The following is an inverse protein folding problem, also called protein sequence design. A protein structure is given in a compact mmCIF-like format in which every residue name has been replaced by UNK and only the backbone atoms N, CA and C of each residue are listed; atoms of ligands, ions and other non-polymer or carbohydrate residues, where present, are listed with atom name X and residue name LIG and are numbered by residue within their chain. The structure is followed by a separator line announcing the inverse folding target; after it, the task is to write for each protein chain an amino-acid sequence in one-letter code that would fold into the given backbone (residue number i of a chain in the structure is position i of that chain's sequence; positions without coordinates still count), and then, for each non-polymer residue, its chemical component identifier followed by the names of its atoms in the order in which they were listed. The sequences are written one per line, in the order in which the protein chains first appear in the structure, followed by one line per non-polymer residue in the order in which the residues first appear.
data_IF_885865500782
#
_entry.id   IF_885865500782
#
_cell.length_a   1.000
_cell.length_b   1.000
_cell.length_c   1.000
_cell.angle_alpha   90.00
_cell.angle_beta   90.00
_cell.angle_gamma   90.00
#
_symmetry.space_group_name_H-M   'P 1'
#
loop_
_entity.id
_entity.type
_entity.pdbx_description
1 polymer ?
#
# COMPACT_ATOMS: atom_id res chain seq x y z
N UNK A 1 7.91 -10.07 -10.66
CA UNK A 1 9.27 -9.38 -9.84
C UNK A 1 8.32 -8.22 -9.06
N UNK A 2 8.39 -8.16 -7.89
CA UNK A 2 7.42 -7.49 -7.45
C UNK A 2 8.13 -6.50 -6.71
N UNK A 3 8.03 -5.20 -6.70
CA UNK A 3 8.99 -4.32 -6.22
C UNK A 3 8.35 -3.61 -4.92
N UNK A 4 8.16 -3.91 -3.56
CA UNK A 4 8.06 -3.55 -2.72
C UNK A 4 9.07 -2.51 -2.15
N UNK A 5 8.30 -1.61 -1.96
CA UNK A 5 8.93 -0.35 -1.73
C UNK A 5 9.20 0.07 0.06
N UNK A 6 10.00 0.88 0.73
CA UNK A 6 9.94 1.15 1.98
C UNK A 6 9.98 2.90 1.93
N UNK A 7 9.13 3.45 3.05
CA UNK A 7 9.22 4.89 3.18
C UNK A 7 9.14 4.55 5.12
N UNK A 8 10.61 5.39 5.33
CA UNK A 8 10.56 5.25 6.56
C UNK A 8 10.56 7.00 7.61
N UNK A 9 9.92 6.55 8.56
CA UNK A 9 9.57 8.05 9.27
C UNK A 9 10.08 7.78 10.16
N UNK A 10 10.59 9.02 10.78
CA UNK A 10 11.40 9.04 12.10
C UNK A 10 10.41 10.29 13.15
N UNK A 11 10.81 9.42 14.75
CA UNK A 11 10.18 10.55 15.47
C UNK A 11 8.42 10.77 14.83
N UNK A 12 7.85 9.89 14.66
CA UNK A 12 6.27 9.54 14.15
C UNK A 12 5.42 9.73 15.40
N UNK A 13 4.67 11.03 15.41
CA UNK A 13 3.60 11.23 17.33
C UNK A 13 2.32 10.66 16.72
N UNK A 14 2.16 9.32 17.12
CA UNK A 14 0.51 8.92 17.35
C UNK A 14 -1.00 9.69 17.50
N UNK A 15 -1.69 9.60 17.35
CA UNK A 15 -3.00 10.28 18.04
C UNK A 15 -3.18 10.48 19.18
N UNK A 16 -2.67 9.03 19.68
CA UNK A 16 -2.36 8.86 21.36
C UNK A 16 -1.37 9.90 22.19
N UNK A 17 -0.38 10.87 21.55
CA UNK A 17 0.57 11.36 21.98
C UNK A 17 1.34 10.63 22.03
N UNK A 18 1.88 9.05 22.15
CA UNK A 18 2.81 8.39 21.79
C UNK A 18 3.78 8.92 20.63
N UNK A 19 4.85 8.90 20.88
CA UNK A 19 5.92 8.92 19.70
C UNK A 19 6.33 7.35 19.35
N UNK A 20 7.07 7.45 18.17
CA UNK A 20 7.78 6.06 17.75
C UNK A 20 8.50 6.94 17.22
N UNK A 21 10.28 6.31 17.65
CA UNK A 21 10.97 6.87 17.03
C UNK A 21 11.72 6.48 15.46
N UNK A 22 10.78 5.20 15.29
CA UNK A 22 11.77 4.83 13.75
C UNK A 22 10.20 3.55 13.41
N UNK A 23 9.22 4.38 12.36
CA UNK A 23 8.40 3.44 11.90
C UNK A 23 8.84 3.28 10.37
N UNK A 24 9.12 2.25 9.76
CA UNK A 24 8.70 1.56 7.95
C UNK A 24 7.66 1.17 8.09
N UNK A 25 7.51 2.24 6.96
CA UNK A 25 6.31 1.91 5.80
C UNK A 25 6.31 0.93 4.89
N UNK A 26 6.14 -0.23 4.35
CA UNK A 26 6.07 -0.88 3.58
C UNK A 26 5.17 -0.82 2.32
N UNK A 27 5.10 -0.34 0.85
CA UNK A 27 4.22 -0.43 0.38
C UNK A 27 4.71 -1.06 -1.17
N UNK A 28 3.65 -1.27 -2.14
CA UNK A 28 3.63 -2.10 -3.65
C UNK A 28 2.65 -1.19 -4.18
N UNK A 29 3.66 -0.82 -5.01
CA UNK A 29 3.10 -0.47 -6.62
C UNK A 29 3.08 -0.95 -7.69
N UNK A 30 1.87 -0.74 -8.40
CA UNK A 30 1.66 -1.56 -10.10
C UNK A 30 1.23 -0.29 -10.68
N UNK A 31 1.80 -0.58 -11.66
CA UNK A 31 1.03 -0.03 -13.27
C UNK A 31 2.31 1.10 -13.97
N UNK A 32 1.99 2.59 -14.66
CA UNK A 32 3.04 3.45 -14.72
C UNK A 32 4.13 4.02 -13.26
N UNK A 33 4.94 4.44 -13.97
CA UNK A 33 5.96 5.07 -12.44
C UNK A 33 5.25 6.13 -12.00
N UNK A 34 5.66 6.28 -10.56
CA UNK A 34 4.88 7.26 -9.73
C UNK A 34 5.19 8.63 -10.16
N UNK A 35 4.68 9.47 -9.84
CA UNK A 35 5.11 10.50 -10.87
C UNK A 35 4.43 10.93 -12.43
N UNK A 36 4.73 9.85 -13.08
CA UNK A 36 3.66 9.43 -14.12
C UNK A 36 2.51 9.26 -15.07
N UNK A 37 1.80 9.57 -14.28
CA UNK A 37 0.52 8.63 -13.98
C UNK A 37 -0.43 9.24 -12.43
N UNK A 38 -1.89 9.75 -12.56
CA UNK A 38 -2.60 10.00 -11.73
C UNK A 38 -2.92 8.68 -10.63
N UNK A 39 -2.55 8.90 -9.38
CA UNK A 39 -2.24 7.83 -7.79
C UNK A 39 -3.08 7.38 -7.92
N UNK A 40 -3.57 6.08 -7.43
CA UNK A 40 -4.76 5.47 -6.67
C UNK A 40 -4.44 4.71 -5.79
N UNK A 41 -4.52 5.11 -3.97
CA UNK A 41 -4.35 4.91 -2.89
C UNK A 41 -5.53 3.48 -2.48
N UNK A 42 -5.04 2.69 -2.41
CA UNK A 42 -5.79 1.05 -2.24
C UNK A 42 -5.51 1.07 -0.38
N UNK A 43 -6.00 1.28 0.11
CA UNK A 43 -6.08 0.84 2.17
C UNK A 43 -6.62 -0.79 2.23
N UNK A 44 -5.83 -1.51 2.29
CA UNK A 44 -5.81 -3.35 2.46
C UNK A 44 -7.35 -2.93 3.58
N UNK A 45 -8.06 -4.36 4.00
CA UNK A 45 -8.69 -4.83 5.44
C UNK A 45 -7.63 -5.19 6.11
N UNK A 46 -8.18 -5.78 7.60
CA UNK A 46 -7.74 -5.78 8.28
C UNK A 46 -6.71 -7.05 8.27
N UNK A 47 -7.59 -8.35 7.81
CA UNK A 47 -6.32 -9.40 7.22
C UNK A 47 -5.76 -9.50 6.30
N UNK A 48 -6.22 -8.69 4.77
CA UNK A 48 -5.57 -8.32 3.55
C UNK A 48 -4.15 -8.35 3.95
N UNK A 49 -3.86 -8.67 2.32
CA UNK A 49 -2.12 -8.56 2.34
C UNK A 49 -1.45 -7.65 0.95
N UNK A 50 -0.62 -7.55 1.04
CA UNK A 50 -0.13 -6.48 -0.32
C UNK A 50 -0.88 -7.06 -1.79
N UNK A 51 -1.43 -8.38 -1.73
CA UNK A 51 -1.34 -8.42 -3.03
C UNK A 51 -2.93 -8.25 -3.71
N UNK A 52 -3.07 -7.51 -3.87
CA UNK A 52 -4.31 -7.01 -4.73
C UNK A 52 -4.77 -7.41 -6.00
N UNK A 53 -3.53 -7.49 -7.14
CA UNK A 53 -4.28 -8.01 -8.57
C UNK A 53 -3.18 -8.53 -8.74
N UNK A 54 -2.98 -9.47 -9.86
CA UNK A 54 -2.21 -11.08 -10.34
C UNK A 54 -2.67 -12.11 -9.57
N UNK A 55 -2.19 -13.00 -9.71
CA UNK A 55 -2.23 -14.68 -9.52
C UNK A 55 -3.08 -15.01 -8.63
N UNK A 56 -2.63 -14.02 -8.08
CA UNK A 56 -3.29 -14.04 -6.27
C UNK A 56 -3.94 -13.86 -5.67
N UNK A 57 -4.61 -12.69 -6.60
CA UNK A 57 -4.88 -10.57 -6.08
C UNK A 57 -6.66 -11.05 -5.57
N UNK A 58 -6.80 -10.27 -4.69
CA UNK A 58 -8.13 -10.55 -4.09
C UNK A 58 -9.30 -9.45 -5.04
N UNK A 59 -8.95 -8.64 -5.58
CA UNK A 59 -9.40 -7.73 -6.50
C UNK A 59 -8.78 -7.85 -8.25
N UNK A 60 -8.67 -8.36 -8.31
CA UNK A 60 -8.37 -9.00 -9.57
C UNK A 60 -9.87 -8.78 -10.84
N UNK A 61 -10.69 -7.99 -10.32
CA UNK A 61 -11.94 -7.81 -10.95
C UNK A 61 -12.31 -6.45 -11.40
N UNK A 62 -11.17 -5.32 -10.19
CA UNK A 62 -11.57 -4.22 -10.33
C UNK A 62 -10.38 -3.51 -10.54
N UNK A 63 -9.03 -4.03 -9.86
CA UNK A 63 -7.99 -4.09 -10.34
C UNK A 63 -6.75 -4.60 -11.80
N UNK A 64 -6.48 -4.05 -12.25
CA UNK A 64 -5.93 -4.35 -13.90
C UNK A 64 -6.14 -3.75 -14.75
N UNK A 65 -5.29 -4.81 -16.36
CA UNK A 65 -4.88 -3.96 -17.26
C UNK A 65 -6.88 -4.14 -18.12
N UNK A 66 -7.30 -2.91 -18.27
CA UNK A 66 -8.14 -2.92 -19.00
C UNK A 66 -9.46 -2.51 -17.98
N UNK A 67 -9.02 -2.85 -16.86
CA UNK A 67 -9.70 -3.08 -15.90
C UNK A 67 -10.85 -1.56 -15.09
N UNK A 68 -11.57 -1.61 -14.18
CA UNK A 68 -12.36 -0.35 -13.57
C UNK A 68 -11.37 0.58 -12.89
N UNK A 69 -10.13 0.02 -12.35
CA UNK A 69 -8.94 0.34 -11.74
C UNK A 69 -7.49 0.19 -13.24
N UNK A 70 -7.56 0.74 -14.03
CA UNK A 70 -6.85 0.90 -15.44
C UNK A 70 -5.01 0.60 -15.09
N UNK A 71 -4.91 -0.09 -14.68
CA UNK A 71 -2.77 -0.42 -14.69
C UNK A 71 -2.40 0.45 -15.98
N UNK A 72 -3.03 0.47 -17.15
CA UNK A 72 -2.71 1.53 -18.16
C UNK A 72 -2.70 3.20 -18.03
N UNK A 73 -3.75 3.57 -17.00
CA UNK A 73 -3.88 5.04 -16.98
C UNK A 73 -3.37 5.43 -15.70
N UNK A 74 -3.31 4.55 -14.47
CA UNK A 74 -3.58 5.04 -13.25
C UNK A 74 -2.12 4.40 -12.62
N UNK A 75 -1.19 5.03 -11.57
CA UNK A 75 -0.38 4.29 -11.00
C UNK A 75 -1.22 3.90 -9.77
N UNK A 76 -1.22 2.38 -9.51
CA UNK A 76 -1.70 1.95 -8.09
C UNK A 76 -0.76 1.93 -6.96
N UNK A 77 -1.31 2.42 -5.74
CA UNK A 77 -0.40 1.88 -4.49
C UNK A 77 -1.27 1.66 -3.42
N UNK A 78 -0.36 0.72 -2.83
CA UNK A 78 -0.82 -0.13 -2.00
C UNK A 78 -0.17 0.25 -0.72
N UNK A 79 -0.44 0.65 0.41
CA UNK A 79 0.27 0.41 1.63
C UNK A 79 -0.01 -0.69 2.41
N UNK A 80 0.87 -1.02 2.67
CA UNK A 80 0.93 -2.53 3.65
C UNK A 80 1.33 -1.91 4.73
N UNK A 81 0.21 -1.82 5.83
CA UNK A 81 0.49 -1.78 7.22
C UNK A 81 0.94 -2.98 7.53
N UNK A 82 1.82 -2.87 8.13
CA UNK A 82 2.93 -4.03 8.90
C UNK A 82 1.46 -3.97 10.24
N UNK A 83 0.03 -4.66 9.96
CA UNK A 83 -0.91 -4.73 10.60
C UNK A 83 -0.29 -5.20 12.39
N UNK A 84 0.67 -5.50 12.31
CA UNK A 84 1.55 -6.58 13.69
C UNK A 84 1.83 -5.31 14.02
N UNK A 85 2.33 -4.14 13.79
CA UNK A 85 2.69 -3.21 15.18
C UNK A 85 1.73 -2.14 15.38
N UNK A 86 0.36 -2.29 14.71
CA UNK A 86 -0.56 -1.14 14.72
C UNK A 86 -1.15 -1.90 16.18
N UNK A 87 -1.28 -3.19 16.05
CA UNK A 87 -1.98 -4.04 16.93
C UNK A 87 -0.83 -4.30 18.19
N UNK A 88 -0.22 -3.47 18.59
CA UNK A 88 0.74 -2.80 19.86
C UNK A 88 0.45 -1.17 20.14
N UNK A 89 -0.55 -1.18 19.74
CA UNK A 89 -1.41 0.25 19.82
C UNK A 89 -2.91 0.56 20.81
N UNK A 90 -3.28 -0.95 20.88
CA UNK A 90 -4.45 -1.03 21.57
C UNK A 90 -4.10 -1.51 22.91
#
# INVERSE_FOLDING_TARGET
MDNCCQIDFFSFTLQSGKTIPFLPLLYQSFGPKINTAPVVLINHALTGNSNVTGENGWWNKLVGYNQVIDLNAFTELLSMCQVMDMLRVF
#
